data_IF_410089413425
#
_entry.id   IF_410089413425
#
_cell.length_a   1.000
_cell.length_b   1.000
_cell.length_c   1.000
_cell.angle_alpha   90.00
_cell.angle_beta   90.00
_cell.angle_gamma   90.00
#
_symmetry.space_group_name_H-M   'P 1'
#
loop_
_entity.id
_entity.type
_entity.pdbx_description
1 polymer ?
#
# COMPACT_ATOMS: atom_id res chain seq x y z
N UNK A 1 49.23 -86.41 21.90
CA UNK A 1 49.98 -85.80 21.12
C UNK A 1 48.80 -85.99 19.67
N UNK A 2 47.45 -85.60 19.57
CA UNK A 2 46.62 -86.13 18.45
C UNK A 2 45.68 -84.78 18.25
N UNK A 3 46.24 -84.63 17.24
CA UNK A 3 45.41 -83.63 16.28
C UNK A 3 44.65 -84.11 15.19
N UNK A 4 42.75 -83.99 15.93
CA UNK A 4 41.84 -84.16 14.96
C UNK A 4 41.81 -83.61 13.49
N UNK A 5 41.99 -84.90 12.57
CA UNK A 5 41.77 -83.91 10.92
C UNK A 5 40.44 -83.95 10.54
N UNK A 6 39.41 -82.51 10.68
CA UNK A 6 38.44 -82.41 10.26
C UNK A 6 37.74 -82.74 9.02
N UNK A 7 36.94 -83.29 8.30
CA UNK A 7 36.69 -83.49 6.87
C UNK A 7 36.61 -81.86 6.00
N UNK A 8 37.23 -81.94 5.02
CA UNK A 8 37.29 -80.72 4.18
C UNK A 8 35.42 -80.24 3.50
N UNK A 9 34.64 -81.40 3.39
CA UNK A 9 33.31 -81.03 3.34
C UNK A 9 32.39 -80.50 5.10
N UNK A 10 32.76 -80.93 6.30
CA UNK A 10 32.11 -80.12 6.75
C UNK A 10 32.85 -79.05 7.08
N UNK A 11 34.00 -78.78 6.86
CA UNK A 11 34.30 -77.08 6.94
C UNK A 11 33.24 -76.41 6.24
N UNK A 12 33.53 -76.95 4.84
CA UNK A 12 32.77 -75.82 3.69
C UNK A 12 31.21 -75.95 3.97
N UNK A 13 30.54 -76.52 4.61
CA UNK A 13 29.21 -76.67 5.23
C UNK A 13 29.58 -75.29 6.42
N UNK A 14 30.52 -75.81 7.65
CA UNK A 14 29.89 -74.45 8.77
C UNK A 14 30.46 -73.52 8.16
N UNK A 15 31.05 -73.39 7.23
CA UNK A 15 31.66 -72.00 6.34
C UNK A 15 30.57 -71.40 6.01
N UNK A 16 29.44 -71.85 5.04
CA UNK A 16 28.54 -71.55 4.66
C UNK A 16 27.25 -71.11 5.42
N UNK A 17 27.33 -72.37 7.19
CA UNK A 17 26.49 -71.75 7.80
C UNK A 17 26.82 -70.44 8.47
N UNK A 18 27.75 -70.02 8.37
CA UNK A 18 28.65 -68.99 9.39
C UNK A 18 28.29 -67.82 8.38
N UNK A 19 28.25 -67.80 6.42
CA UNK A 19 28.42 -66.84 5.63
C UNK A 19 26.89 -66.38 5.19
N UNK A 20 25.94 -67.62 5.76
CA UNK A 20 24.41 -67.28 5.68
C UNK A 20 23.80 -66.83 6.58
N UNK A 21 24.51 -66.54 8.39
CA UNK A 21 24.42 -65.69 9.36
C UNK A 21 24.68 -64.81 9.47
N UNK A 22 25.74 -64.21 8.47
CA UNK A 22 26.76 -63.36 8.12
C UNK A 22 25.46 -62.40 7.33
N UNK A 23 25.07 -62.68 6.49
CA UNK A 23 24.21 -62.21 5.71
C UNK A 23 22.67 -61.94 5.68
N UNK A 24 22.38 -62.77 6.75
CA UNK A 24 21.19 -62.58 7.43
C UNK A 24 21.17 -61.77 8.91
N UNK A 25 22.06 -61.36 9.39
CA UNK A 25 22.57 -59.71 9.87
C UNK A 25 22.71 -58.66 9.74
N UNK A 26 23.23 -58.60 8.38
CA UNK A 26 23.24 -57.65 7.43
C UNK A 26 21.40 -57.19 6.83
N UNK A 27 20.62 -58.24 6.25
CA UNK A 27 19.43 -58.08 6.10
C UNK A 27 18.64 -57.07 7.79
N UNK A 28 18.96 -57.50 8.52
CA UNK A 28 18.01 -56.91 10.16
C UNK A 28 18.84 -55.55 10.12
N UNK A 29 20.02 -55.09 9.62
CA UNK A 29 19.96 -53.62 10.33
C UNK A 29 19.10 -52.95 9.01
N UNK A 30 19.11 -53.16 7.75
CA UNK A 30 18.40 -52.24 6.56
C UNK A 30 16.48 -51.99 6.86
N UNK A 31 16.35 -53.40 7.93
CA UNK A 31 14.53 -53.07 8.00
C UNK A 31 14.18 -52.14 9.30
N UNK A 32 15.14 -51.69 10.14
CA UNK A 32 15.12 -50.44 10.91
C UNK A 32 15.14 -48.73 10.57
N UNK A 33 14.55 -48.93 9.33
CA UNK A 33 14.27 -47.55 8.78
C UNK A 33 12.58 -47.53 8.74
N UNK A 34 12.37 -46.70 9.26
CA UNK A 34 10.71 -46.20 9.82
C UNK A 34 10.63 -46.86 10.93
N UNK A 35 10.27 -46.33 11.94
CA UNK A 35 9.58 -45.19 12.31
C UNK A 35 9.64 -44.87 13.51
N UNK A 36 10.09 -43.53 13.75
CA UNK A 36 10.37 -42.75 15.06
C UNK A 36 10.31 -40.62 14.58
N UNK A 37 9.25 -40.60 14.37
CA UNK A 37 8.88 -39.74 13.66
C UNK A 37 8.11 -38.89 15.19
N UNK A 38 8.92 -39.22 16.25
CA UNK A 38 8.55 -38.28 18.03
C UNK A 38 9.26 -36.91 17.13
N UNK A 39 8.90 -35.90 17.15
CA UNK A 39 9.04 -34.98 17.49
C UNK A 39 9.22 -34.77 18.69
N UNK A 40 10.40 -33.56 18.66
CA UNK A 40 11.40 -33.19 19.98
C UNK A 40 10.66 -33.13 20.61
N UNK A 41 10.74 -33.29 22.27
CA UNK A 41 10.44 -32.70 22.99
C UNK A 41 10.01 -31.37 23.15
N UNK A 42 9.11 -30.44 22.98
CA UNK A 42 8.16 -29.25 22.88
C UNK A 42 8.99 -28.57 24.68
N UNK A 43 10.36 -28.61 24.67
CA UNK A 43 10.48 -27.99 25.67
C UNK A 43 9.80 -26.21 25.19
N UNK A 44 9.36 -25.92 26.58
CA UNK A 44 8.79 -24.85 26.07
C UNK A 44 9.76 -23.94 26.23
N UNK A 45 10.44 -23.30 25.74
CA UNK A 45 11.64 -22.60 25.87
C UNK A 45 10.85 -21.39 26.02
N UNK A 46 9.79 -20.84 27.21
CA UNK A 46 9.78 -19.76 27.21
C UNK A 46 10.66 -18.36 26.66
N UNK A 47 9.88 -17.78 25.57
CA UNK A 47 10.47 -16.60 24.65
C UNK A 47 10.59 -15.79 25.87
N UNK A 48 11.37 -15.44 26.58
CA UNK A 48 11.94 -14.49 27.55
C UNK A 48 12.52 -13.65 26.99
N UNK A 49 11.15 -12.51 26.18
CA UNK A 49 12.19 -11.80 25.43
C UNK A 49 12.56 -10.97 26.45
N UNK A 50 14.44 -10.93 26.92
CA UNK A 50 15.47 -9.76 27.29
C UNK A 50 14.86 -8.78 26.61
N UNK A 51 13.87 -7.70 27.30
CA UNK A 51 13.52 -6.41 26.70
C UNK A 51 14.36 -5.54 27.54
N UNK A 52 15.46 -5.58 26.86
CA UNK A 52 16.43 -4.53 27.62
C UNK A 52 16.23 -2.91 27.32
N UNK A 53 15.59 -2.29 28.14
CA UNK A 53 14.81 -0.50 27.97
C UNK A 53 15.59 0.37 26.92
N UNK A 54 15.41 0.56 25.74
CA UNK A 54 16.29 1.48 24.70
C UNK A 54 16.91 0.54 23.94
N UNK A 55 16.69 -0.77 23.91
CA UNK A 55 17.15 -1.78 22.74
C UNK A 55 16.02 -2.39 21.60
N UNK A 56 15.40 -2.03 20.15
CA UNK A 56 14.05 -2.98 19.76
C UNK A 56 14.79 -3.97 19.59
N UNK A 57 14.10 -5.26 19.88
CA UNK A 57 14.93 -6.32 19.34
C UNK A 57 13.89 -6.47 18.44
N UNK A 58 14.68 -5.66 16.90
CA UNK A 58 14.02 -6.88 15.83
C UNK A 58 15.42 -6.74 14.62
N UNK A 59 15.12 -8.07 14.09
CA UNK A 59 15.77 -8.73 13.47
C UNK A 59 15.41 -8.14 11.57
N UNK A 60 16.14 -7.37 10.82
CA UNK A 60 15.73 -7.40 9.80
C UNK A 60 16.27 -8.68 9.14
N UNK A 61 15.80 -9.98 8.96
CA UNK A 61 16.14 -10.60 8.15
C UNK A 61 16.35 -10.39 6.34
N UNK A 62 16.17 -9.25 5.84
CA UNK A 62 16.28 -8.90 4.52
C UNK A 62 14.57 -8.85 4.14
N UNK A 63 13.49 -8.57 5.35
CA UNK A 63 12.12 -8.45 4.47
C UNK A 63 11.70 -6.93 4.28
N UNK A 64 11.49 -6.92 2.74
CA UNK A 64 10.84 -5.68 2.20
C UNK A 64 9.86 -5.42 2.96
N UNK A 65 9.71 -3.73 3.12
CA UNK A 65 8.62 -3.31 3.99
C UNK A 65 7.52 -3.86 2.88
N UNK A 66 6.08 -4.11 3.64
CA UNK A 66 5.34 -4.76 3.45
C UNK A 66 4.34 -3.90 3.26
N UNK A 67 4.35 -2.87 3.06
CA UNK A 67 3.65 -1.31 2.66
C UNK A 67 4.50 -0.37 1.22
N UNK A 68 3.89 -0.75 0.47
CA UNK A 68 4.23 0.45 -1.05
C UNK A 68 4.64 1.32 -0.23
N UNK A 69 5.78 1.75 -0.99
CA UNK A 69 6.34 3.41 -0.69
C UNK A 69 5.00 4.38 -1.25
N UNK A 70 4.21 4.93 -0.65
CA UNK A 70 3.50 6.10 -1.69
C UNK A 70 3.28 6.90 -2.49
N UNK A 71 5.28 7.39 -2.59
CA UNK A 71 5.67 8.10 -3.58
C UNK A 71 6.66 7.33 -4.23
N UNK A 72 7.03 6.22 -4.50
CA UNK A 72 7.47 5.16 -5.27
C UNK A 72 7.05 5.04 -6.84
N UNK A 73 7.76 5.86 -7.84
CA UNK A 73 7.10 6.48 -9.17
C UNK A 73 6.44 6.79 -9.18
N UNK A 74 5.78 7.82 -8.31
CA UNK A 74 5.00 9.07 -8.89
C UNK A 74 6.07 10.77 -8.57
N UNK A 75 6.83 10.68 -9.57
CA UNK A 75 7.40 12.47 -10.07
C UNK A 75 6.09 13.13 -9.48
N UNK A 76 6.09 13.81 -8.23
CA UNK A 76 4.81 14.81 -7.75
C UNK A 76 5.55 15.69 -8.70
N UNK A 77 4.80 15.78 -9.79
CA UNK A 77 4.26 17.04 -10.64
C UNK A 77 3.61 17.89 -9.56
N UNK A 78 4.03 18.50 -8.46
CA UNK A 78 3.35 19.32 -7.94
C UNK A 78 2.11 20.39 -9.18
N UNK A 79 1.37 20.00 -8.72
CA UNK A 79 0.29 20.31 -9.33
C UNK A 79 0.12 21.89 -9.80
N UNK A 80 0.51 22.17 -10.76
CA UNK A 80 0.74 23.78 -11.00
C UNK A 80 -0.84 23.75 -10.73
N UNK A 81 -1.10 24.88 -9.89
CA UNK A 81 -2.52 25.28 -9.79
C UNK A 81 -2.45 25.84 -11.43
N UNK A 82 -3.90 25.49 -12.28
CA UNK A 82 -3.89 25.32 -13.74
C UNK A 82 -5.06 26.97 -13.79
N UNK A 83 -4.55 27.93 -13.07
CA UNK A 83 -5.70 28.87 -12.90
C UNK A 83 -7.33 28.48 -11.90
N UNK A 84 -8.31 28.90 -12.54
CA UNK A 84 -9.77 28.85 -11.79
C UNK A 84 -9.93 27.55 -12.00
N UNK A 85 -9.57 26.43 -13.09
CA UNK A 85 -9.81 25.40 -13.19
C UNK A 85 -9.74 24.33 -11.62
N UNK A 86 -9.01 24.68 -11.38
CA UNK A 86 -8.33 23.72 -9.90
C UNK A 86 -8.52 24.14 -8.52
N UNK A 87 -10.01 25.62 -8.67
CA UNK A 87 -10.23 26.26 -7.65
C UNK A 87 -11.44 25.89 -6.97
N UNK A 88 -11.80 26.03 -5.67
CA UNK A 88 -12.98 25.47 -5.10
C UNK A 88 -13.93 27.28 -5.38
N UNK A 89 -15.22 27.16 -5.80
CA UNK A 89 -15.99 27.98 -5.52
C UNK A 89 -16.33 28.94 -4.18
N UNK A 90 -15.85 27.55 -2.72
CA UNK A 90 -16.17 28.06 -1.79
C UNK A 90 -15.22 29.32 -1.47
N UNK A 91 -14.12 29.27 -1.88
CA UNK A 91 -12.82 29.76 -1.69
C UNK A 91 -12.71 31.25 -2.06
N UNK A 92 -13.55 30.95 -3.51
CA UNK A 92 -13.51 32.20 -4.31
C UNK A 92 -13.94 33.63 -3.64
N UNK A 93 -13.03 34.83 -3.63
CA UNK A 93 -13.48 36.14 -3.32
C UNK A 93 -13.60 37.09 -4.48
N UNK A 94 -14.73 37.33 -4.75
CA UNK A 94 -15.23 38.48 -5.67
C UNK A 94 -14.52 39.78 -5.39
N UNK A 95 -13.61 40.28 -6.18
CA UNK A 95 -13.24 41.45 -6.23
C UNK A 95 -13.78 42.40 -6.96
N UNK A 96 -14.49 42.25 -8.38
CA UNK A 96 -14.63 43.08 -9.26
C UNK A 96 -15.63 42.64 -10.65
N UNK A 97 -16.76 43.39 -11.00
CA UNK A 97 -17.39 42.93 -12.20
C UNK A 97 -17.38 44.11 -12.94
N UNK A 98 -16.73 43.59 -14.06
CA UNK A 98 -15.90 44.28 -15.25
C UNK A 98 -17.04 43.92 -16.43
N UNK A 99 -17.81 45.33 -17.16
CA UNK A 99 -18.69 45.23 -18.47
C UNK A 99 -17.63 45.95 -19.31
N UNK A 100 -17.37 45.39 -20.06
CA UNK A 100 -16.41 45.21 -21.60
C UNK A 100 -17.36 44.90 -23.17
N UNK A 101 -17.33 45.59 -23.68
CA UNK A 101 -18.08 45.29 -25.09
C UNK A 101 -19.52 44.66 -25.24
N UNK A 102 -20.54 45.31 -24.41
CA UNK A 102 -21.58 44.65 -23.49
C UNK A 102 -21.78 43.10 -22.70
N UNK A 103 -20.45 42.77 -22.54
CA UNK A 103 -20.26 41.45 -21.91
C UNK A 103 -19.52 42.11 -20.40
N UNK A 104 -20.12 41.00 -19.37
CA UNK A 104 -19.80 41.16 -18.03
C UNK A 104 -18.77 39.90 -17.45
N UNK A 105 -17.62 40.39 -17.04
CA UNK A 105 -16.63 39.61 -17.04
C UNK A 105 -16.05 39.93 -15.18
N UNK A 106 -16.38 39.03 -14.42
CA UNK A 106 -16.07 39.22 -13.28
C UNK A 106 -14.71 38.99 -12.43
N UNK A 107 -13.96 39.24 -11.68
CA UNK A 107 -12.76 39.38 -11.65
C UNK A 107 -12.78 38.82 -9.93
N UNK A 108 -11.98 37.67 -10.08
CA UNK A 108 -11.85 36.81 -8.69
C UNK A 108 -10.82 36.55 -8.07
N UNK A 109 -10.16 36.41 -6.66
CA UNK A 109 -9.40 35.74 -5.88
C UNK A 109 -9.71 34.73 -5.66
N UNK A 110 -8.36 33.87 -5.38
CA UNK A 110 -8.43 32.39 -4.79
C UNK A 110 -7.31 32.57 -3.94
N UNK A 111 -7.42 31.51 -3.19
CA UNK A 111 -6.72 30.95 -1.86
C UNK A 111 -5.27 31.55 -2.36
N UNK A 112 -4.48 31.42 -3.70
CA UNK A 112 -3.64 31.76 -3.97
C UNK A 112 -3.04 33.13 -3.96
N UNK A 113 -3.67 34.03 -4.20
CA UNK A 113 -3.79 35.33 -3.77
C UNK A 113 -3.96 36.25 -5.50
N UNK A 114 -3.48 35.96 -6.49
CA UNK A 114 -3.70 36.35 -8.00
C UNK A 114 -5.06 36.67 -8.25
N UNK A 115 -5.27 37.54 -8.83
CA UNK A 115 -6.45 37.83 -9.28
C UNK A 115 -6.67 37.19 -10.55
N UNK A 116 -8.17 36.08 -10.95
CA UNK A 116 -8.42 35.75 -12.71
C UNK A 116 -9.74 36.32 -12.92
N UNK A 117 -9.52 36.44 -14.36
CA UNK A 117 -11.03 37.04 -15.24
C UNK A 117 -11.71 35.81 -15.30
N UNK A 118 -13.06 35.74 -15.11
CA UNK A 118 -13.95 34.80 -15.55
C UNK A 118 -15.31 35.14 -16.38
N UNK A 119 -15.81 34.43 -16.72
CA UNK A 119 -16.79 34.47 -17.80
C UNK A 119 -17.67 33.45 -17.40
N UNK A 120 -19.31 33.63 -18.50
CA UNK A 120 -19.82 32.70 -17.96
C UNK A 120 -19.46 31.52 -18.67
N UNK A 121 -20.03 30.37 -17.72
CA UNK A 121 -19.41 28.89 -18.35
C UNK A 121 -17.67 28.53 -17.98
N UNK A 122 -17.31 29.60 -17.37
CA UNK A 122 -15.72 28.97 -16.90
C UNK A 122 -15.93 27.85 -15.75
N UNK A 123 -15.28 26.78 -15.69
CA UNK A 123 -15.29 25.88 -15.09
C UNK A 123 -14.25 26.17 -13.85
N UNK A 124 -14.68 25.22 -12.59
CA UNK A 124 -13.90 25.62 -11.21
C UNK A 124 -13.78 23.71 -10.98
N UNK A 125 -13.12 23.91 -9.82
CA UNK A 125 -13.09 22.65 -9.36
C UNK A 125 -14.23 21.52 -9.17
N UNK A 126 -15.46 21.99 -8.20
CA UNK A 126 -16.73 21.73 -8.12
C UNK A 126 -18.21 22.15 -9.05
N UNK A 127 -17.75 23.13 -9.90
CA UNK A 127 -18.68 23.64 -10.59
C UNK A 127 -18.14 24.96 -11.69
N UNK A 128 -19.20 25.32 -12.29
CA UNK A 128 -18.64 26.68 -13.30
C UNK A 128 -19.52 27.91 -12.85
N UNK A 129 -19.43 29.00 -13.92
CA UNK A 129 -20.41 30.28 -13.91
C UNK A 129 -21.55 29.87 -14.20
N UNK A 130 -22.44 30.37 -13.92
CA UNK A 130 -24.36 29.97 -14.29
C UNK A 130 -24.56 31.39 -14.93
N UNK A 131 -23.99 32.66 -14.47
CA UNK A 131 -24.67 33.86 -14.73
C UNK A 131 -23.94 35.01 -14.43
N UNK A 132 -23.55 36.33 -15.09
CA UNK A 132 -22.81 37.49 -14.34
C UNK A 132 -23.60 38.61 -14.61
N UNK A 133 -24.05 39.51 -13.45
CA UNK A 133 -24.75 40.33 -13.24
C UNK A 133 -24.09 41.26 -13.23
N UNK A 134 -24.52 42.98 -13.09
CA UNK A 134 -23.28 43.98 -12.48
C UNK A 134 -23.19 44.19 -11.26
N UNK A 135 -24.16 43.31 -10.20
CA UNK A 135 -23.73 43.54 -9.16
C UNK A 135 -23.12 42.13 -8.40
N UNK A 136 -23.93 40.96 -8.82
CA UNK A 136 -23.41 39.97 -8.51
C UNK A 136 -22.80 38.17 -9.56
N UNK A 137 -22.32 38.09 -8.98
CA UNK A 137 -21.95 36.44 -9.57
C UNK A 137 -22.67 35.31 -9.12
N UNK A 138 -23.18 34.17 -10.05
CA UNK A 138 -24.16 33.04 -9.64
C UNK A 138 -23.01 31.86 -9.96
N UNK A 139 -22.97 31.39 -9.37
CA UNK A 139 -22.08 29.88 -9.51
C UNK A 139 -22.77 29.00 -9.45
N UNK A 140 -22.84 27.52 -10.01
CA UNK A 140 -23.56 26.49 -10.01
C UNK A 140 -22.88 25.10 -9.66
N UNK A 141 -22.35 24.87 -8.02
CA UNK A 141 -22.19 24.30 -7.30
C UNK A 141 -22.77 22.45 -8.15
N UNK A 142 -22.00 21.71 -8.52
CA UNK A 142 -22.12 20.07 -8.79
C UNK A 142 -21.72 18.78 -7.67
N UNK A 143 -20.64 19.65 -7.21
CA UNK A 143 -19.69 18.27 -6.16
C UNK A 143 -19.44 19.01 -4.79
N UNK A 144 -19.25 18.55 -3.84
CA UNK A 144 -18.87 19.05 -2.59
C UNK A 144 -17.82 17.78 -2.20
N UNK A 145 -16.38 18.52 -1.85
CA UNK A 145 -15.62 17.03 -1.60
C UNK A 145 -15.18 16.26 -2.15
N UNK A 146 -15.14 16.40 -3.45
CA UNK A 146 -14.87 15.29 -4.66
C UNK A 146 -16.35 14.59 -4.66
N UNK A 147 -17.41 14.61 -3.82
CA UNK A 147 -18.95 13.45 -3.97
C UNK A 147 -19.73 14.70 -4.83
N UNK A 148 -20.26 13.88 -6.14
CA UNK A 148 -21.57 14.53 -6.86
C UNK A 148 -22.79 14.51 -5.78
N UNK A 149 -23.02 16.24 -5.76
CA UNK A 149 -24.49 16.68 -5.62
C UNK A 149 -26.00 15.76 -6.23
N UNK A 150 -26.30 15.19 -5.29
CA UNK A 150 -27.63 14.79 -5.55
C UNK A 150 -28.62 15.72 -6.61
N UNK A 151 -28.46 17.16 -6.35
CA UNK A 151 -29.06 18.48 -6.69
C UNK A 151 -27.68 19.66 -6.76
N UNK A 152 -27.78 19.72 -8.13
CA UNK A 152 -26.68 21.37 -8.16
C UNK A 152 -27.49 22.22 -7.26
N UNK A 153 -26.40 22.91 -6.40
CA UNK A 153 -26.63 24.27 -5.46
C UNK A 153 -26.02 25.47 -6.40
N UNK A 154 -26.91 26.64 -6.70
CA UNK A 154 -26.33 27.51 -7.06
C UNK A 154 -26.03 28.48 -5.92
N UNK A 155 -24.80 29.55 -5.97
CA UNK A 155 -24.06 30.06 -4.99
C UNK A 155 -24.19 31.91 -5.21
N UNK A 156 -24.12 32.41 -5.17
CA UNK A 156 -24.26 33.77 -5.40
C UNK A 156 -23.55 34.78 -4.70
N UNK A 157 -22.85 35.13 -5.47
CA UNK A 157 -21.17 36.13 -4.98
C UNK A 157 -21.91 37.79 -5.04
N UNK A 158 -21.54 38.48 -4.38
CA UNK A 158 -22.03 39.97 -4.38
C UNK A 158 -21.10 41.11 -4.53
N UNK A 159 -20.98 41.72 -4.83
CA UNK A 159 -20.10 42.70 -4.44
C UNK A 159 -20.76 43.80 -3.50
N UNK A 160 -20.00 44.34 -2.84
CA UNK A 160 -20.01 45.42 -1.93
C UNK A 160 -19.35 46.13 -2.07
N UNK A 161 -20.20 47.85 -2.46
CA UNK A 161 -19.42 48.55 -2.85
C UNK A 161 -19.08 49.87 -2.10
N UNK A 162 -19.31 49.32 -0.67
CA UNK A 162 -18.94 50.20 0.34
C UNK A 162 -17.73 50.01 1.56
N UNK A 163 -17.29 48.61 0.60
CA UNK A 163 -15.85 48.76 1.59
C UNK A 163 -14.77 49.05 0.84
N UNK A 164 -14.58 49.89 0.09
CA UNK A 164 -13.57 50.57 -0.97
C UNK A 164 -13.12 51.60 -0.16
#
# INVERSE_FOLDING_TARGET
>A
MMRQKLPFSLVKKTLILFLSLSLMGLAVLALQTQEKNQSPPKETKKLQLEVTPGKPLYDPAGRRDPFRDLLAGREIKAKTVRGPLDMSIDDIILIGIVKAKGRFTAIINGPQGFPYSVKVGDRFADGFVLSISANKVVFRKLKERGIPLMRPKDITKEINPEER
#
